data_IF_292530656833
#
_entry.id   IF_292530656833
#
_cell.length_a   1.000
_cell.length_b   1.000
_cell.length_c   1.000
_cell.angle_alpha   90.00
_cell.angle_beta   90.00
_cell.angle_gamma   90.00
#
_symmetry.space_group_name_H-M   'P 1'
#
loop_
_entity.id
_entity.type
_entity.pdbx_description
1 polymer ?
#
# COMPACT_ATOMS: atom_id res chain seq x y z
N UNK A 1 0.14 -0.45 31.43
CA UNK A 1 0.58 0.89 31.12
C UNK A 1 -0.55 1.51 30.20
N UNK A 2 -1.48 2.48 30.81
CA UNK A 2 -2.17 3.30 29.61
C UNK A 2 -0.97 4.40 28.71
N UNK A 3 -0.68 3.51 27.31
CA UNK A 3 0.19 5.13 26.94
C UNK A 3 -0.52 6.15 26.22
N UNK A 4 -0.36 7.39 26.57
CA UNK A 4 -1.07 7.93 25.99
C UNK A 4 -0.70 8.42 24.34
N UNK A 5 -1.80 8.39 24.15
CA UNK A 5 -1.73 8.69 22.67
C UNK A 5 -0.79 9.85 21.91
N UNK A 6 -1.12 10.87 22.79
CA UNK A 6 -0.08 12.40 22.98
C UNK A 6 1.14 11.49 22.65
N UNK A 7 1.82 10.67 23.45
CA UNK A 7 2.83 9.95 23.40
C UNK A 7 3.59 9.45 22.85
N UNK A 8 2.91 8.44 21.64
CA UNK A 8 3.06 7.60 20.99
C UNK A 8 3.21 8.46 19.81
N UNK A 9 2.48 9.39 18.94
CA UNK A 9 2.60 10.46 17.64
C UNK A 9 3.32 11.56 18.18
N UNK A 10 4.07 11.82 19.42
CA UNK A 10 4.62 13.13 19.44
C UNK A 10 5.39 13.53 18.11
N UNK A 11 5.88 12.60 17.25
CA UNK A 11 6.67 13.00 16.29
C UNK A 11 6.05 13.73 15.22
N UNK A 12 4.69 13.07 14.95
CA UNK A 12 3.65 13.37 13.82
C UNK A 12 3.08 14.98 14.57
N UNK A 13 3.28 14.75 15.73
CA UNK A 13 2.51 16.14 16.52
C UNK A 13 3.25 17.87 16.01
N UNK A 14 4.64 17.38 16.01
CA UNK A 14 5.38 18.48 15.77
C UNK A 14 5.75 19.15 13.83
N UNK A 15 5.52 17.60 13.66
CA UNK A 15 5.49 17.80 11.69
C UNK A 15 4.55 18.99 11.44
N UNK A 16 4.64 20.19 10.99
CA UNK A 16 3.58 21.13 10.43
C UNK A 16 2.44 20.34 9.17
N UNK A 17 2.91 19.42 8.55
CA UNK A 17 2.16 18.77 7.33
C UNK A 17 1.15 17.91 8.25
N UNK A 18 1.27 17.29 9.53
CA UNK A 18 0.55 16.29 9.70
C UNK A 18 0.36 17.08 11.13
N UNK A 19 0.77 17.13 11.89
CA UNK A 19 0.29 17.93 13.19
C UNK A 19 -0.86 17.29 14.06
N UNK A 20 -2.00 17.81 14.62
CA UNK A 20 -3.04 17.37 15.79
C UNK A 20 -4.13 17.01 14.69
N UNK A 21 -4.42 17.83 13.30
CA UNK A 21 -5.52 17.33 12.48
C UNK A 21 -5.32 16.32 11.69
N UNK A 22 -4.04 16.32 11.04
CA UNK A 22 -3.29 15.40 10.32
C UNK A 22 -3.43 13.95 11.17
N UNK A 23 -3.05 13.85 12.26
CA UNK A 23 -3.41 12.84 13.12
C UNK A 23 -4.23 12.00 13.63
N UNK A 24 -5.37 13.17 13.47
CA UNK A 24 -7.19 13.07 13.74
C UNK A 24 -7.30 12.45 12.53
N UNK A 25 -7.18 12.67 10.99
CA UNK A 25 -7.75 12.02 10.22
C UNK A 25 -6.87 10.65 10.15
N UNK A 26 -5.68 10.58 10.24
CA UNK A 26 -4.85 9.18 10.53
C UNK A 26 -6.33 7.83 10.83
N UNK A 27 -6.28 8.49 12.02
CA UNK A 27 -6.72 7.71 13.46
C UNK A 27 -8.41 7.76 12.73
N UNK A 28 -9.59 8.65 12.07
CA UNK A 28 -10.50 8.40 11.53
C UNK A 28 -10.37 7.35 10.08
N UNK A 29 -9.27 7.44 9.47
CA UNK A 29 -8.91 6.36 7.90
C UNK A 29 -9.49 5.31 8.03
N UNK A 30 -9.86 4.32 7.14
CA UNK A 30 -9.87 3.12 6.56
C UNK A 30 -9.37 2.81 5.59
N UNK A 31 -8.43 1.93 5.58
CA UNK A 31 -6.92 1.80 4.68
C UNK A 31 -7.71 0.10 4.27
N UNK A 32 -7.39 -0.63 3.03
CA UNK A 32 -7.57 -1.61 2.20
C UNK A 32 -5.78 -2.27 2.01
N UNK A 33 -5.41 -2.87 2.66
CA UNK A 33 -3.80 -3.20 1.93
C UNK A 33 -4.00 -4.50 1.46
N UNK A 34 -4.14 -4.96 -0.07
CA UNK A 34 -4.10 -5.97 -0.73
C UNK A 34 -2.75 -6.27 -1.23
N UNK A 35 -2.58 -7.86 -0.51
CA UNK A 35 -1.57 -8.46 -0.82
C UNK A 35 -0.47 -8.43 0.32
N UNK A 36 0.06 -9.15 1.12
CA UNK A 36 0.98 -9.13 1.95
C UNK A 36 2.59 -9.62 1.96
N UNK A 37 2.56 -9.38 0.66
CA UNK A 37 3.91 -9.87 0.24
C UNK A 37 5.18 -8.79 1.00
N UNK A 38 6.47 -8.52 0.29
CA UNK A 38 7.35 -7.62 -0.13
C UNK A 38 7.25 -6.54 0.40
N UNK A 39 6.19 -5.53 -0.56
CA UNK A 39 5.45 -4.83 -0.49
C UNK A 39 4.35 -4.10 0.65
N UNK A 40 3.35 -5.57 1.09
CA UNK A 40 2.63 -5.30 2.00
C UNK A 40 3.00 -5.00 3.44
N UNK A 41 4.22 -5.74 3.78
CA UNK A 41 4.88 -6.00 4.65
C UNK A 41 5.17 -4.52 5.47
N UNK A 42 6.06 -3.77 4.54
CA UNK A 42 6.51 -2.54 5.23
C UNK A 42 5.07 -1.63 5.37
N UNK A 43 4.44 -1.35 4.07
CA UNK A 43 3.36 -0.54 4.06
C UNK A 43 2.26 -1.03 5.80
N UNK A 44 1.77 -2.07 6.01
CA UNK A 44 1.55 -2.42 6.84
C UNK A 44 2.03 -1.67 8.63
N UNK A 45 3.15 -2.29 8.75
CA UNK A 45 4.15 -1.65 9.51
C UNK A 45 4.26 -0.28 9.73
N UNK A 46 4.14 0.85 8.73
CA UNK A 46 4.31 1.83 8.84
C UNK A 46 2.52 2.57 9.11
N UNK A 47 1.52 2.12 8.13
CA UNK A 47 0.40 2.31 8.61
C UNK A 47 -0.38 1.86 9.71
N UNK A 48 0.08 0.97 10.15
CA UNK A 48 -0.66 0.93 11.91
C UNK A 48 0.33 1.58 13.22
N UNK A 49 1.79 2.02 12.39
CA UNK A 49 2.81 2.76 13.66
C UNK A 49 2.44 4.34 13.31
N UNK A 50 1.59 4.73 12.26
CA UNK A 50 1.45 5.65 11.76
C UNK A 50 0.00 6.10 12.50
N UNK A 51 -1.02 5.12 13.53
CA UNK A 51 -2.05 5.11 13.87
C UNK A 51 -3.42 5.59 13.05
N UNK A 52 -3.28 4.59 11.83
CA UNK A 52 -4.78 4.42 11.06
C UNK A 52 -5.63 4.25 11.71
N UNK A 53 -6.61 4.37 11.70
CA UNK A 53 -7.97 3.75 12.84
C UNK A 53 -8.03 2.62 12.30
N UNK A 54 -8.37 1.81 11.12
CA UNK A 54 -8.79 0.59 10.63
C UNK A 54 -8.40 0.24 9.72
N UNK A 55 -7.46 -0.38 9.33
CA UNK A 55 -6.86 -1.67 8.37
C UNK A 55 -7.51 -2.65 7.95
N UNK A 56 -8.00 -2.96 6.84
CA UNK A 56 -8.33 -4.53 5.85
C UNK A 56 -6.92 -5.12 5.50
N UNK A 57 -7.15 -5.96 5.49
CA UNK A 57 -5.69 -6.81 5.24
C UNK A 57 -6.31 -7.75 4.29
N UNK A 58 -6.18 -8.34 2.89
CA UNK A 58 -6.63 -9.41 2.22
C UNK A 58 -5.66 -9.89 1.47
N UNK A 59 -5.22 -11.35 1.74
CA UNK A 59 -4.35 -12.60 0.84
C UNK A 59 -5.06 -13.39 1.61
N UNK A 60 -4.35 -14.41 0.47
CA UNK A 60 -5.11 -15.85 0.42
C UNK A 60 -4.28 -17.10 0.47
N UNK A 61 -2.39 -16.40 1.03
CA UNK A 61 -1.54 -17.68 0.92
C UNK A 61 -1.11 -17.92 2.30
N UNK A 62 -0.28 -18.65 2.49
CA UNK A 62 0.09 -19.11 3.56
C UNK A 62 1.60 -18.34 3.37
N UNK A 63 2.12 -18.49 4.90
CA UNK A 63 3.41 -18.05 4.96
C UNK A 63 4.44 -19.69 4.48
N UNK A 64 5.64 -19.10 3.76
CA UNK A 64 6.38 -19.85 3.32
C UNK A 64 8.17 -19.79 3.68
N UNK A 65 9.15 -20.84 3.45
CA UNK A 65 9.89 -20.38 3.82
C UNK A 65 10.78 -19.58 2.53
N UNK A 66 10.66 -19.58 1.39
CA UNK A 66 11.22 -18.46 0.29
C UNK A 66 10.47 -17.43 0.38
N UNK A 67 9.32 -17.10 1.56
CA UNK A 67 9.05 -15.40 1.39
C UNK A 67 9.93 -14.67 2.39
N UNK A 68 10.50 -15.03 3.56
CA UNK A 68 10.87 -14.70 4.63
C UNK A 68 12.33 -14.01 4.22
N UNK A 69 13.04 -13.93 2.89
CA UNK A 69 13.95 -12.89 2.69
C UNK A 69 13.47 -11.31 2.35
N UNK A 70 12.17 -11.14 2.21
CA UNK A 70 11.46 -10.11 1.39
C UNK A 70 10.18 -9.56 2.57
N UNK A 71 10.15 -10.42 2.89
CA UNK A 71 8.26 -10.32 3.80
C UNK A 71 8.59 -10.63 5.38
N UNK A 72 9.05 -8.93 5.96
CA UNK A 72 9.80 -9.30 7.41
C UNK A 72 8.81 -8.70 8.16
N UNK A 73 7.60 -9.00 8.13
CA UNK A 73 6.73 -9.07 9.47
C UNK A 73 7.15 -10.62 10.03
N UNK A 74 6.71 -11.54 8.80
CA UNK A 74 6.96 -13.10 9.26
C UNK A 74 8.41 -13.31 9.72
N UNK A 75 8.11 -14.80 10.59
CA UNK A 75 9.27 -16.01 11.11
C UNK A 75 9.22 -16.63 10.79
N UNK A 76 10.51 -17.71 10.80
CA UNK A 76 10.25 -19.56 10.62
C UNK A 76 9.57 -19.65 11.45
N UNK A 77 9.03 -19.17 12.91
CA UNK A 77 8.17 -19.75 13.74
C UNK A 77 6.36 -19.66 12.87
N UNK A 78 5.85 -18.95 12.16
CA UNK A 78 5.16 -18.40 11.27
C UNK A 78 4.82 -19.29 9.82
N UNK A 79 5.75 -19.86 9.44
CA UNK A 79 5.74 -20.83 8.39
C UNK A 79 4.53 -21.75 7.80
N UNK A 80 3.72 -22.04 7.30
CA UNK A 80 2.10 -22.52 7.24
C UNK A 80 1.19 -21.97 7.77
N UNK A 81 1.65 -20.78 8.34
CA UNK A 81 0.01 -19.71 8.64
C UNK A 81 -0.28 -18.97 7.96
N UNK A 82 -1.62 -18.44 8.25
CA UNK A 82 -1.62 -17.53 7.03
C UNK A 82 -1.38 -16.35 7.56
N UNK A 83 -0.99 -15.56 6.16
CA UNK A 83 -0.33 -14.42 6.24
C UNK A 83 -1.28 -13.42 6.75
N UNK A 84 -2.43 -13.39 6.89
CA UNK A 84 -3.41 -12.45 6.71
C UNK A 84 -3.78 -12.65 8.28
N UNK A 85 -3.40 -13.69 9.50
CA UNK A 85 -3.74 -13.66 10.73
C UNK A 85 -2.36 -13.58 11.50
N UNK A 86 -1.17 -13.77 11.04
CA UNK A 86 -0.18 -13.39 11.43
C UNK A 86 0.02 -11.59 11.46
N UNK A 87 -0.46 -11.11 10.18
CA UNK A 87 -0.17 -9.73 10.02
C UNK A 87 -1.13 -9.15 10.95
N UNK A 88 -2.60 -9.25 11.23
CA UNK A 88 -3.31 -9.00 12.25
C UNK A 88 -2.70 -9.16 13.59
N UNK A 89 -1.78 -10.12 14.10
CA UNK A 89 -1.05 -9.75 15.46
C UNK A 89 0.07 -9.08 15.53
N UNK A 90 0.93 -9.14 14.39
CA UNK A 90 1.84 -8.12 14.10
C UNK A 90 1.34 -6.29 14.23
N UNK A 91 0.49 -5.99 13.18
CA UNK A 91 -0.50 -5.05 13.80
C UNK A 91 -0.60 -4.55 15.05
N UNK A 92 -1.34 -5.50 15.99
CA UNK A 92 -1.68 -5.49 17.23
C UNK A 92 -0.41 -5.34 18.52
N UNK A 93 0.67 -5.64 18.36
CA UNK A 93 1.85 -5.65 18.61
C UNK A 93 2.37 -4.44 18.57
N UNK A 94 2.14 -3.52 16.94
CA UNK A 94 2.72 -2.43 16.70
C UNK A 94 1.39 -1.26 17.52
N UNK A 95 0.43 -1.63 17.22
CA UNK A 95 -0.80 -0.55 18.00
C UNK A 95 -1.94 -0.77 17.64
N UNK A 96 -2.48 -1.37 19.30
CA UNK A 96 -3.52 -1.90 19.57
C UNK A 96 -4.76 -1.48 19.32
N UNK A 97 -4.61 0.18 19.43
CA UNK A 97 -5.64 0.88 19.17
C UNK A 97 -6.05 0.75 17.44
N UNK A 98 -5.45 0.01 16.49
CA UNK A 98 -5.83 -0.07 15.36
C UNK A 98 -6.90 -1.16 14.52
N UNK A 99 -7.82 -0.49 14.66
CA UNK A 99 -8.87 -2.31 14.45
C UNK A 99 -8.58 -2.73 13.27
N UNK A 100 -8.08 -4.24 13.08
CA UNK A 100 -7.84 -4.97 11.69
C UNK A 100 -9.17 -5.49 11.36
N UNK A 101 -9.09 -5.84 10.13
CA UNK A 101 -10.16 -6.87 9.62
C UNK A 101 -9.67 -7.49 8.46
N UNK A 102 -9.42 -8.71 8.83
CA UNK A 102 -8.81 -9.84 8.03
C UNK A 102 -9.97 -10.29 6.54
N UNK A 103 -9.52 -11.02 5.56
CA UNK A 103 -9.99 -11.62 4.39
C UNK A 103 -9.14 -12.90 3.65
N UNK A 104 -9.27 -13.68 4.50
CA UNK A 104 -8.59 -14.94 3.91
C UNK A 104 -8.74 -15.53 2.37
N UNK A 105 -9.01 -14.38 1.49
CA UNK A 105 -9.37 -14.62 0.33
C UNK A 105 -8.81 -13.75 -1.01
N UNK A 106 -8.62 -14.37 -2.27
CA UNK A 106 -8.25 -13.71 -3.45
C UNK A 106 -9.10 -12.39 -3.76
N UNK A 107 -8.43 -11.41 -3.92
CA UNK A 107 -9.61 -10.36 -4.41
C UNK A 107 -9.59 -10.77 -6.03
N UNK A 108 -10.98 -10.70 -6.29
CA UNK A 108 -11.45 -11.06 -7.53
C UNK A 108 -12.52 -10.01 -8.14
N UNK A 109 -13.47 -10.50 -9.54
CA UNK A 109 -13.95 -9.69 -9.80
C UNK A 109 -15.51 -9.61 -9.42
N UNK A 110 -15.72 -10.68 -8.31
CA UNK A 110 -16.93 -11.04 -7.62
C UNK A 110 -16.68 -10.44 -6.41
N UNK A 111 -15.45 -10.22 -5.54
CA UNK A 111 -15.44 -9.69 -3.96
C UNK A 111 -14.97 -8.07 -4.42
N UNK A 112 -14.17 -7.50 -5.16
CA UNK A 112 -13.62 -6.70 -5.63
C UNK A 112 -14.52 -5.41 -4.89
N UNK A 113 -15.02 -5.04 -5.77
CA UNK A 113 -15.75 -3.82 -5.83
C UNK A 113 -17.12 -3.61 -4.12
N UNK A 114 -17.74 -5.29 -3.72
CA UNK A 114 -17.68 -5.17 -2.15
C UNK A 114 -16.68 -4.74 -1.00
N UNK A 115 -15.55 -4.98 -0.99
CA UNK A 115 -14.23 -4.81 -0.42
C UNK A 115 -14.55 -3.50 -0.13
N UNK A 116 -13.77 -3.16 -0.97
CA UNK A 116 -13.04 -1.88 -1.84
C UNK A 116 -14.18 -0.65 -1.48
N UNK A 117 -15.34 -0.69 -1.55
CA UNK A 117 -16.00 0.41 -1.06
C UNK A 117 -16.31 0.88 0.28
N UNK A 118 -16.05 0.07 1.22
CA UNK A 118 -16.09 -0.25 2.30
C UNK A 118 -14.75 0.70 3.13
N UNK A 119 -13.62 1.19 2.12
CA UNK A 119 -12.41 1.62 2.77
C UNK A 119 -12.14 3.20 1.74
N UNK A 120 -11.45 3.84 2.52
CA UNK A 120 -11.41 5.19 1.84
C UNK A 120 -10.31 5.36 1.34
N UNK A 121 -9.09 4.29 1.46
CA UNK A 121 -7.66 4.24 0.45
C UNK A 121 -7.77 2.51 0.64
N UNK A 122 -7.33 2.29 -0.84
CA UNK A 122 -6.31 1.07 -1.45
C UNK A 122 -5.05 1.33 -1.98
N UNK A 123 -4.33 0.28 -0.86
CA UNK A 123 -2.95 0.24 -1.04
C UNK A 123 -2.97 -1.53 -1.84
N UNK A 124 -2.38 -1.24 -3.42
CA UNK A 124 -2.31 -2.69 -3.81
C UNK A 124 -0.92 -2.69 -3.57
N UNK A 125 -0.86 -4.11 -2.76
CA UNK A 125 1.14 -4.65 -2.50
C UNK A 125 0.67 -6.24 -3.74
N UNK A 126 -0.02 -6.07 -4.79
CA UNK A 126 0.31 -7.29 -5.40
C UNK A 126 1.17 -7.48 -6.31
N UNK A 127 1.27 -8.32 -6.57
CA UNK A 127 2.19 -8.88 -7.78
C UNK A 127 2.21 -9.33 -9.30
N UNK A 128 1.18 -9.38 -9.33
CA UNK A 128 0.25 -9.59 -10.80
C UNK A 128 -0.49 -8.44 -11.83
N UNK A 129 -0.43 -8.89 -13.25
CA UNK A 129 -1.04 -8.08 -13.57
C UNK A 129 -2.99 -7.83 -13.72
N UNK A 130 -3.01 -9.30 -13.33
CA UNK A 130 -4.11 -9.55 -13.46
C UNK A 130 -5.36 -8.71 -11.99
N UNK A 131 -4.62 -8.62 -11.00
CA UNK A 131 -5.12 -8.32 -9.93
C UNK A 131 -4.92 -6.87 -10.14
N UNK A 132 -3.91 -6.24 -10.28
CA UNK A 132 -3.87 -4.58 -10.69
C UNK A 132 -4.89 -4.04 -11.44
N UNK A 133 -5.14 -5.11 -12.15
CA UNK A 133 -6.13 -4.39 -13.10
C UNK A 133 -7.65 -4.34 -12.37
N UNK A 134 -8.25 -5.20 -11.83
CA UNK A 134 -8.77 -5.45 -11.25
C UNK A 134 -9.11 -4.55 -9.64
N UNK A 135 -8.68 -4.73 -9.56
CA UNK A 135 -8.48 -3.22 -8.42
C UNK A 135 -8.40 -2.10 -8.51
N UNK A 136 -7.62 -1.48 -9.94
CA UNK A 136 -7.40 -0.09 -10.64
C UNK A 136 -8.98 -0.22 -10.44
N UNK A 137 -9.61 -0.85 -11.31
CA UNK A 137 -10.74 -0.58 -12.09
C UNK A 137 -12.28 -0.42 -10.65
N UNK A 138 -12.08 -1.62 -9.89
CA UNK A 138 -13.24 -1.17 -8.70
C UNK A 138 -12.84 -0.18 -8.09
N UNK A 139 -11.23 0.66 -7.86
CA UNK A 139 -11.17 1.66 -7.20
C UNK A 139 -11.75 2.82 -7.80
N UNK A 140 -12.00 2.52 -9.20
CA UNK A 140 -12.36 4.05 -9.84
C UNK A 140 -13.85 3.75 -9.91
N UNK A 141 -14.70 2.01 -9.54
CA UNK A 141 -16.13 2.70 -9.73
C UNK A 141 -16.54 3.02 -8.83
N UNK A 142 -15.32 2.94 -7.40
CA UNK A 142 -15.94 2.97 -5.83
C UNK A 142 -15.23 4.48 -6.08
N UNK A 143 -14.52 5.80 -6.99
CA UNK A 143 -14.32 6.42 -6.27
C UNK A 143 -12.83 6.61 -5.15
N UNK A 144 -12.51 5.30 -5.15
CA UNK A 144 -11.47 5.30 -4.09
C UNK A 144 -10.07 5.76 -4.55
N UNK A 145 -9.26 6.59 -3.70
CA UNK A 145 -7.61 6.67 -4.24
C UNK A 145 -7.23 5.19 -4.20
N UNK A 146 -6.11 5.30 -5.15
CA UNK A 146 -5.16 3.85 -5.30
C UNK A 146 -3.92 4.30 -5.01
N UNK A 147 -3.49 3.75 -4.15
CA UNK A 147 -1.73 3.70 -3.95
C UNK A 147 -1.24 2.63 -4.49
N UNK A 148 -0.88 2.59 -5.82
CA UNK A 148 -0.04 1.88 -6.63
C UNK A 148 1.33 1.55 -6.20
N UNK A 149 1.74 0.15 -6.26
CA UNK A 149 3.57 0.38 -6.50
C UNK A 149 3.54 -1.42 -7.09
N UNK A 150 4.80 -1.78 -7.74
CA UNK A 150 5.73 -2.91 -8.07
C UNK A 150 6.90 -2.38 -8.37
N UNK A 151 7.51 -3.76 -8.17
CA UNK A 151 8.62 -4.16 -7.73
C UNK A 151 9.13 -5.62 -9.09
N UNK A 152 10.33 -4.67 -9.71
CA UNK A 152 10.92 -6.28 -9.93
C UNK A 152 12.57 -5.82 -10.33
N UNK A 153 13.22 -7.30 -9.87
CA UNK A 153 14.96 -7.00 -9.94
C UNK A 153 15.19 -5.98 -8.98
N UNK A 154 15.83 -4.82 -9.16
CA UNK A 154 16.71 -3.87 -8.72
C UNK A 154 15.18 -2.64 -9.23
N UNK A 155 14.24 -2.81 -9.20
CA UNK A 155 13.53 -1.84 -10.09
C UNK A 155 12.26 -1.55 -9.02
N UNK A 156 11.96 -0.48 -9.17
CA UNK A 156 10.56 -0.27 -8.24
C UNK A 156 9.87 1.01 -8.85
N UNK A 157 8.07 0.84 -8.71
CA UNK A 157 7.87 2.09 -9.33
C UNK A 157 6.49 2.11 -8.06
N UNK A 158 6.26 3.58 -8.13
CA UNK A 158 5.14 3.98 -7.15
C UNK A 158 4.13 5.02 -7.95
N UNK A 159 3.10 5.27 -7.77
CA UNK A 159 1.95 6.14 -8.32
C UNK A 159 0.50 6.28 -7.34
N UNK A 160 -0.07 7.01 -7.23
CA UNK A 160 -1.28 7.37 -6.93
C UNK A 160 -2.27 7.95 -7.65
N UNK A 161 -3.05 6.97 -8.13
CA UNK A 161 -4.26 6.78 -9.25
C UNK A 161 -5.21 7.86 -8.29
N UNK A 162 -6.41 8.74 -9.11
CA UNK A 162 -7.28 9.52 -8.22
C UNK A 162 -8.15 9.71 -9.50
N UNK A 163 -8.23 8.48 -10.88
CA UNK A 163 -8.86 8.52 -12.23
C UNK A 163 -9.95 8.96 -12.25
N UNK A 164 -11.18 8.64 -11.08
CA UNK A 164 -11.73 9.11 -10.75
C UNK A 164 -12.48 10.94 -10.94
N UNK A 165 -11.48 11.62 -10.64
CA UNK A 165 -11.63 12.85 -10.72
C UNK A 165 -10.97 13.33 -12.07
N UNK A 166 -11.21 14.78 -12.77
CA UNK A 166 -11.39 15.21 -13.87
C UNK A 166 -10.19 16.68 -13.52
N UNK A 167 -9.76 16.72 -14.40
CA UNK A 167 -8.97 18.26 -14.48
C UNK A 167 -9.56 19.18 -14.87
N UNK A 168 -9.43 20.09 -15.20
CA UNK A 168 -9.68 21.44 -15.83
C UNK A 168 -10.79 21.67 -17.12
N UNK A 169 -9.91 20.66 -18.01
CA UNK A 169 -10.58 20.00 -19.15
C UNK A 169 -11.60 19.63 -19.46
N UNK A 170 -12.07 18.89 -18.17
CA UNK A 170 -12.81 17.67 -17.61
C UNK A 170 -12.49 16.07 -18.21
N UNK A 171 -10.97 16.00 -18.34
CA UNK A 171 -10.62 14.89 -19.03
C UNK A 171 -10.13 13.96 -17.57
N UNK A 172 -10.18 12.97 -17.53
CA UNK A 172 -10.28 12.43 -16.32
C UNK A 172 -8.81 12.11 -16.07
N UNK A 173 -8.43 11.72 -14.94
CA UNK A 173 -6.94 11.87 -14.79
C UNK A 173 -6.64 10.24 -14.86
N UNK A 174 -4.90 10.02 -14.86
CA UNK A 174 -4.56 8.94 -15.88
C UNK A 174 -5.15 7.59 -14.73
N UNK A 175 -4.94 5.96 -15.34
CA UNK A 175 -5.42 5.11 -14.41
C UNK A 175 -4.01 3.92 -14.35
N UNK A 176 -4.15 3.13 -14.01
CA UNK A 176 -3.08 1.95 -13.72
C UNK A 176 -3.27 1.45 -15.42
N UNK A 177 -4.41 1.83 -16.23
CA UNK A 177 -4.61 0.87 -17.73
C UNK A 177 -3.91 2.21 -18.50
N UNK A 178 -3.47 3.28 -18.15
CA UNK A 178 -2.91 4.17 -18.87
C UNK A 178 -0.95 4.11 -19.40
N UNK A 179 -0.79 2.81 -18.24
CA UNK A 179 0.76 2.46 -18.09
C UNK A 179 1.44 2.12 -19.35
N UNK A 180 -0.14 1.32 -19.92
CA UNK A 180 0.06 0.27 -21.51
C UNK A 180 1.40 -0.74 -20.81
N UNK A 181 1.42 -1.20 -20.27
CA UNK A 181 1.82 -2.07 -19.67
C UNK A 181 1.61 -2.91 -20.68
N UNK A 182 2.51 -3.96 -21.68
CA UNK A 182 3.00 -5.19 -22.36
C UNK A 182 2.20 -6.17 -21.73
N UNK A 183 1.46 -6.59 -22.01
CA UNK A 183 1.25 -8.07 -21.50
C UNK A 183 2.57 -8.87 -21.70
N UNK A 184 3.12 -8.52 -20.88
CA UNK A 184 4.94 -9.66 -19.98
C UNK A 184 3.76 -10.60 -20.00
N UNK A 185 4.16 -12.16 -20.98
CA UNK A 185 3.61 -13.25 -20.67
C UNK A 185 3.81 -13.35 -19.19
N UNK A 186 2.60 -13.91 -18.31
CA UNK A 186 3.14 -14.15 -16.76
C UNK A 186 4.25 -15.41 -16.75
N UNK A 187 4.31 -16.43 -17.75
CA UNK A 187 5.98 -17.36 -17.20
C UNK A 187 7.46 -15.89 -17.65
N UNK A 188 7.27 -14.62 -17.76
CA UNK A 188 8.73 -13.84 -18.21
C UNK A 188 8.51 -13.19 -16.54
N UNK A 189 7.49 -13.10 -15.75
CA UNK A 189 7.59 -12.21 -14.69
C UNK A 189 7.86 -13.09 -13.81
N UNK A 190 7.38 -15.14 -13.42
CA UNK A 190 8.22 -15.78 -12.31
C UNK A 190 9.65 -15.79 -12.70
N UNK A 191 10.12 -15.29 -13.51
CA UNK A 191 11.55 -15.87 -13.28
C UNK A 191 12.81 -14.75 -13.19
N UNK A 192 11.70 -13.48 -13.24
CA UNK A 192 12.88 -12.30 -12.34
C UNK A 192 12.72 -12.20 -10.60
N UNK A 193 14.09 -12.62 -10.23
CA UNK A 193 13.43 -12.45 -8.29
C UNK A 193 13.37 -10.95 -8.27
N UNK A 194 13.14 -10.75 -7.10
CA UNK A 194 13.16 -9.46 -6.28
C UNK A 194 14.36 -9.34 -5.27
N UNK A 195 15.21 -8.69 -5.46
CA UNK A 195 15.92 -7.77 -4.14
C UNK A 195 15.15 -7.62 -2.95
N UNK A 196 14.64 -7.98 -1.59
CA UNK A 196 14.26 -7.39 -0.38
C UNK A 196 14.05 -6.38 -0.16
N UNK A 197 15.34 -5.57 0.36
CA UNK A 197 15.35 -4.22 0.28
C UNK A 197 14.49 -3.65 -0.42
N UNK A 198 14.59 -4.00 -1.53
CA UNK A 198 14.03 -3.10 -2.96
C UNK A 198 12.29 -2.83 -2.58
N UNK A 199 11.72 -4.06 -2.10
CA UNK A 199 10.37 -4.18 -2.08
C UNK A 199 10.22 -3.56 -0.75
N UNK A 200 11.46 -3.36 0.33
CA UNK A 200 10.96 -2.11 1.45
C UNK A 200 11.34 -0.75 1.11
N UNK A 201 11.72 -0.54 0.72
CA UNK A 201 11.91 1.08 0.18
C UNK A 201 10.97 1.29 -0.66
N UNK A 202 10.27 0.79 -1.77
CA UNK A 202 9.37 0.59 -2.46
C UNK A 202 8.08 0.95 -1.27
N UNK A 203 7.84 -0.42 -0.46
CA UNK A 203 6.57 -0.33 0.02
C UNK A 203 6.36 0.97 1.33
N UNK A 204 7.33 1.43 1.60
CA UNK A 204 7.88 2.92 2.83
C UNK A 204 7.72 3.93 2.00
N UNK A 205 7.75 4.10 0.88
CA UNK A 205 7.41 5.16 0.01
C UNK A 205 5.88 4.75 -0.29
N UNK A 206 5.25 3.31 -0.12
CA UNK A 206 3.80 3.44 -0.37
C UNK A 206 3.25 4.10 0.91
N UNK A 207 3.51 3.25 1.76
CA UNK A 207 2.96 3.86 3.04
C UNK A 207 3.56 5.53 3.21
N UNK A 208 4.32 5.94 2.93
CA UNK A 208 4.20 7.67 2.67
C UNK A 208 3.42 8.46 1.98
N UNK A 209 3.06 7.82 0.77
CA UNK A 209 2.24 8.49 -0.21
C UNK A 209 0.44 8.43 0.16
N UNK A 210 0.51 6.79 0.75
CA UNK A 210 -0.47 6.89 2.01
C UNK A 210 -0.99 7.90 2.87
N UNK A 211 -0.14 7.83 3.50
CA UNK A 211 0.20 8.77 4.76
C UNK A 211 -0.30 10.33 4.37
N UNK A 212 0.45 10.58 3.21
CA UNK A 212 0.25 12.27 2.66
C UNK A 212 -1.09 12.11 1.70
N UNK A 213 -1.62 11.37 1.58
CA UNK A 213 -3.30 11.31 1.15
C UNK A 213 -4.12 11.43 1.73
N UNK A 214 -4.22 10.80 2.92
CA UNK A 214 -5.09 10.82 4.32
C UNK A 214 -5.05 11.98 4.91
N UNK A 215 -3.96 12.71 5.20
CA UNK A 215 -3.54 13.90 5.85
C UNK A 215 -3.56 15.36 4.80
N UNK A 216 -4.06 15.42 3.07
CA UNK A 216 -4.00 15.80 2.24
C UNK A 216 -2.87 16.79 2.23
N UNK A 217 -1.43 16.38 3.05
CA UNK A 217 -0.53 16.96 2.74
C UNK A 217 -0.10 17.02 1.09
N UNK A 218 -0.41 17.73 0.07
CA UNK A 218 -0.37 17.48 -1.57
C UNK A 218 1.11 18.68 -1.69
N UNK A 219 1.29 19.40 -0.70
CA UNK A 219 1.81 21.20 -0.82
C UNK A 219 3.59 20.37 -1.54
N UNK A 220 3.70 18.98 -2.33
CA UNK A 220 4.93 18.81 -2.73
C UNK A 220 4.48 18.29 -3.83
N UNK A 221 3.70 17.69 -4.73
CA UNK A 221 3.41 16.70 -5.55
C UNK A 221 2.59 17.41 -6.77
N UNK A 222 2.15 18.88 -6.65
CA UNK A 222 1.41 19.84 -7.91
C UNK A 222 2.96 19.96 -9.12
N UNK A 223 4.04 20.00 -8.46
CA UNK A 223 4.73 19.85 -9.98
C UNK A 223 5.27 18.74 -10.23
N UNK A 224 5.22 17.20 -9.55
CA UNK A 224 5.54 16.09 -9.72
C UNK A 224 4.43 14.96 -10.70
N UNK A 225 3.57 16.17 -10.92
CA UNK A 225 2.02 15.13 -11.73
C UNK A 225 2.77 14.70 -13.03
N UNK A 226 3.73 15.04 -13.34
CA UNK A 226 5.14 14.24 -14.58
C UNK A 226 5.89 13.48 -14.06
N UNK A 227 6.16 13.78 -13.17
CA UNK A 227 7.31 12.52 -12.31
C UNK A 227 6.98 11.53 -11.55
N UNK A 228 6.58 10.44 -12.02
CA UNK A 228 6.28 9.13 -11.33
C UNK A 228 7.72 8.77 -10.74
N UNK A 229 8.07 9.21 -9.30
CA UNK A 229 9.29 8.65 -9.09
C UNK A 229 9.34 7.23 -9.44
N UNK A 230 10.39 6.90 -10.85
CA UNK A 230 11.28 5.64 -10.58
C UNK A 230 12.44 5.89 -9.89
N UNK A 231 12.69 4.95 -8.42
CA UNK A 231 13.98 4.87 -7.75
C UNK A 231 14.80 3.54 -8.73
N UNK A 232 15.66 4.10 -9.61
CA UNK A 232 16.28 3.32 -9.91
C UNK A 232 17.72 3.61 -8.56
N UNK A 233 18.04 2.46 -8.33
CA UNK A 233 18.90 2.15 -6.99
C UNK A 233 20.43 1.92 -7.61
N UNK A 234 20.53 1.71 -8.66
CA UNK A 234 21.74 1.64 -9.63
C UNK A 234 22.45 2.44 -10.10
N UNK A 235 22.48 4.21 -9.49
CA UNK A 235 22.94 5.14 -9.45
C UNK A 235 22.55 5.94 -10.58
N UNK A 236 21.38 6.36 -11.38
CA UNK A 236 21.14 7.04 -12.54
C UNK A 236 19.81 7.09 -12.28
N UNK A 237 19.27 8.34 -11.93
CA UNK A 237 18.00 9.06 -11.52
C UNK A 237 17.47 9.48 -13.01
N UNK A 238 16.34 8.85 -13.14
CA UNK A 238 15.49 8.95 -14.09
C UNK A 238 14.72 9.90 -14.13
N UNK A 239 14.35 11.03 -14.59
CA UNK A 239 14.10 12.19 -14.39
C UNK A 239 12.90 11.82 -15.26
#
# INVERSE_FOLDING_TARGET
MKVSTTNRFSNHLILKEIGGHGQKLLKESKVLIIGLGGLGCPVLQYAAGSGIGTIGLIDNDNIEISNLHRQTIFSTNDIGKSKVEVAEKVTNMINPETKTLIYKERLDDKNASKIIKEYDFIVDCTDNNLSKMIINDSSFENNKPLIYASVSGFFGQISTFKSYLKDKHNNPYPSYRCLKIKDINENDCNHIGVLGPIAGVIGSLQATELIKQITNCLLYTSDAADDTPCVDLGGRRII
#
